data_IF_166912045151
#
_entry.id   IF_166912045151
#
_cell.length_a   1.000
_cell.length_b   1.000
_cell.length_c   1.000
_cell.angle_alpha   90.00
_cell.angle_beta   90.00
_cell.angle_gamma   90.00
#
_symmetry.space_group_name_H-M   'P 1'
#
loop_
_entity.id
_entity.type
_entity.pdbx_description
1 polymer ?
#
# COMPACT_ATOMS: atom_id res chain seq x y z
N UNK A 1 15.50 -12.40 35.35
CA UNK A 1 13.73 -13.02 34.57
C UNK A 1 13.85 -11.62 33.42
N UNK A 2 13.64 -13.05 32.46
CA UNK A 2 13.72 -12.80 31.28
C UNK A 2 12.48 -12.22 30.49
N UNK A 3 11.87 -10.40 30.26
CA UNK A 3 10.73 -10.34 29.74
C UNK A 3 10.47 -10.54 28.58
N UNK A 4 9.43 -10.97 28.14
CA UNK A 4 9.15 -11.53 26.57
C UNK A 4 8.33 -10.19 26.17
N UNK A 5 9.03 -9.47 25.61
CA UNK A 5 8.82 -8.47 24.41
C UNK A 5 8.14 -9.32 23.07
N UNK A 6 6.84 -9.86 23.23
CA UNK A 6 6.41 -10.56 21.89
C UNK A 6 6.22 -9.27 21.29
N UNK A 7 6.83 -8.88 19.67
CA UNK A 7 6.45 -8.05 18.95
C UNK A 7 5.12 -7.69 18.73
N UNK A 8 4.45 -6.79 19.52
CA UNK A 8 3.33 -6.21 19.03
C UNK A 8 2.75 -5.98 17.59
N UNK A 9 1.78 -6.27 16.79
CA UNK A 9 1.21 -6.36 15.64
C UNK A 9 0.94 -4.50 15.73
N UNK A 10 2.10 -3.99 14.48
CA UNK A 10 1.74 -2.50 14.03
C UNK A 10 0.77 -2.34 13.64
N UNK A 11 -0.36 -1.68 14.23
CA UNK A 11 -1.97 -1.79 13.50
C UNK A 11 -3.17 -2.65 14.04
N UNK A 12 -3.31 -2.76 15.18
CA UNK A 12 -4.59 -3.55 15.50
C UNK A 12 -6.09 -3.75 15.21
N UNK A 13 -6.17 -2.43 14.27
CA UNK A 13 -7.61 -2.15 13.98
C UNK A 13 -7.03 -2.95 12.09
N UNK A 14 -6.62 -2.78 11.64
CA UNK A 14 -6.03 -3.63 10.15
C UNK A 14 -6.40 -4.65 10.54
N UNK A 15 -7.42 -5.48 9.26
CA UNK A 15 -8.14 -6.44 9.24
C UNK A 15 -7.36 -7.21 8.25
N UNK A 16 -6.70 -6.90 7.73
CA UNK A 16 -6.04 -7.81 6.48
C UNK A 16 -5.65 -6.60 4.91
N UNK A 17 -4.96 -7.26 3.92
CA UNK A 17 -4.17 -6.33 3.06
C UNK A 17 -5.00 -7.25 1.89
N UNK A 18 -5.58 -5.82 0.96
CA UNK A 18 -6.02 -6.61 -0.61
C UNK A 18 -5.05 -6.12 -1.62
N UNK A 19 -4.44 -6.66 -2.63
CA UNK A 19 -3.69 -6.47 -4.01
C UNK A 19 -4.36 -6.75 -4.94
N UNK A 20 -3.77 -6.36 -5.88
CA UNK A 20 -3.78 -6.90 -7.22
C UNK A 20 -3.60 -7.84 -8.11
N UNK A 21 -4.42 -8.15 -8.89
CA UNK A 21 -3.82 -9.50 -9.89
C UNK A 21 -2.83 -9.33 -10.46
N UNK A 22 -1.76 -8.36 -10.44
CA UNK A 22 -0.29 -8.40 -11.17
C UNK A 22 0.51 -8.86 -9.67
N UNK A 23 -0.20 -8.94 -8.41
CA UNK A 23 0.61 -9.92 -7.94
C UNK A 23 0.68 -11.39 -7.29
N UNK A 24 -0.07 -11.93 -8.19
CA UNK A 24 -0.58 -13.04 -8.17
C UNK A 24 0.52 -14.09 -8.90
N UNK A 25 1.24 -13.69 -9.70
CA UNK A 25 2.25 -14.46 -10.03
C UNK A 25 3.88 -14.36 -9.87
N UNK A 26 4.74 -14.31 -10.50
CA UNK A 26 6.31 -14.17 -9.47
C UNK A 26 6.50 -13.54 -8.05
N UNK A 27 5.53 -12.61 -7.82
CA UNK A 27 5.65 -11.69 -6.33
C UNK A 27 4.61 -11.90 -5.50
N UNK A 28 3.56 -13.08 -5.87
CA UNK A 28 2.72 -13.57 -4.56
C UNK A 28 3.38 -14.22 -3.43
N UNK A 29 4.30 -15.56 -3.57
CA UNK A 29 4.95 -15.28 -2.40
C UNK A 29 5.49 -14.59 -1.69
N UNK A 30 6.46 -14.00 -2.43
CA UNK A 30 6.98 -12.80 -1.82
C UNK A 30 6.17 -11.75 -1.00
N UNK A 31 5.03 -11.07 -1.74
CA UNK A 31 4.18 -10.59 -1.31
C UNK A 31 3.39 -10.75 0.17
N UNK A 32 3.01 -12.26 -0.18
CA UNK A 32 2.29 -12.78 1.10
C UNK A 32 2.93 -12.98 2.25
N UNK A 33 4.30 -13.68 2.06
CA UNK A 33 5.30 -13.62 3.17
C UNK A 33 5.89 -11.99 3.50
N UNK A 34 5.66 -11.22 2.80
CA UNK A 34 6.09 -9.80 3.13
C UNK A 34 5.22 -9.34 4.13
N UNK A 35 3.86 -9.39 4.04
CA UNK A 35 2.79 -8.84 4.82
C UNK A 35 2.42 -9.43 5.65
N UNK A 36 3.04 -11.12 5.71
CA UNK A 36 2.64 -12.27 6.82
C UNK A 36 4.10 -11.24 7.97
N UNK A 37 5.21 -11.39 7.51
CA UNK A 37 6.44 -11.09 8.42
C UNK A 37 6.04 -9.28 9.13
N UNK A 38 5.70 -8.54 8.30
CA UNK A 38 5.23 -7.16 8.96
C UNK A 38 4.35 -7.13 9.61
N UNK A 39 3.50 -7.41 8.86
CA UNK A 39 2.16 -7.11 9.49
C UNK A 39 1.21 -8.29 10.31
N UNK A 40 1.49 -8.94 10.25
CA UNK A 40 1.10 -10.59 10.87
C UNK A 40 -0.52 -10.84 10.20
N UNK A 41 -0.87 -10.64 9.15
CA UNK A 41 -2.02 -10.47 8.34
C UNK A 41 -2.11 -11.37 7.05
N UNK A 42 -3.23 -11.77 6.41
CA UNK A 42 -3.62 -12.49 5.24
C UNK A 42 -3.57 -11.19 4.31
N UNK A 43 -3.28 -11.77 2.79
CA UNK A 43 -3.30 -10.96 1.82
C UNK A 43 -4.56 -11.80 0.74
N UNK A 44 -5.62 -11.09 0.87
CA UNK A 44 -6.57 -11.50 -0.33
C UNK A 44 -5.85 -10.35 -2.19
N UNK A 45 -5.75 -11.27 -3.18
CA UNK A 45 -5.32 -10.83 -4.17
C UNK A 45 -6.60 -11.29 -4.74
N UNK A 46 -7.45 -9.66 -5.41
CA UNK A 46 -8.57 -9.03 -6.35
C UNK A 46 -8.00 -10.65 -7.85
N UNK A 47 -9.00 -11.75 -8.06
CA UNK A 47 -9.16 -12.01 -9.02
C UNK A 47 -10.02 -11.18 -9.98
N UNK A 48 -9.57 -11.21 -11.27
CA UNK A 48 -10.75 -10.98 -12.28
C UNK A 48 -12.17 -11.36 -12.30
N UNK A 49 -13.41 -11.30 -11.91
CA UNK A 49 -14.05 -11.66 -12.13
C UNK A 49 -15.20 -11.98 -12.82
N UNK A 50 -14.95 -10.64 -13.88
CA UNK A 50 -15.79 -11.05 -15.27
C UNK A 50 -14.42 -10.49 -16.51
N UNK A 51 -14.58 -11.32 -17.63
CA UNK A 51 -14.10 -11.06 -19.16
C UNK A 51 -14.20 -9.27 -19.57
N UNK A 52 -14.99 -8.48 -18.73
CA UNK A 52 -15.77 -7.21 -18.88
C UNK A 52 -15.15 -6.36 -17.83
N UNK A 53 -14.93 -5.12 -17.94
CA UNK A 53 -14.54 -4.21 -17.40
C UNK A 53 -15.97 -3.84 -16.27
N UNK A 54 -15.55 -3.83 -15.10
CA UNK A 54 -16.24 -4.00 -14.16
C UNK A 54 -15.70 -2.97 -12.95
N UNK A 55 -16.26 -1.82 -12.23
CA UNK A 55 -15.78 -1.24 -11.09
C UNK A 55 -15.28 -1.85 -9.71
N UNK A 56 -14.31 -2.36 -9.54
CA UNK A 56 -13.86 -2.70 -8.19
C UNK A 56 -14.08 -1.96 -7.18
N UNK A 57 -14.98 -1.80 -6.25
CA UNK A 57 -15.20 -1.36 -5.12
C UNK A 57 -13.97 -0.18 -4.22
N UNK A 58 -12.69 -1.61 -3.87
CA UNK A 58 -11.74 -1.03 -3.46
C UNK A 58 -10.66 -0.50 -4.00
N UNK A 59 -11.00 -0.70 -5.05
CA UNK A 59 -9.64 -0.13 -6.35
C UNK A 59 -9.89 1.38 -6.51
N UNK A 60 -10.79 1.94 -6.43
CA UNK A 60 -11.37 3.05 -6.92
C UNK A 60 -10.53 4.21 -6.20
N UNK A 61 -10.17 3.68 -4.60
CA UNK A 61 -9.95 4.54 -3.74
C UNK A 61 -7.99 4.45 -3.78
N UNK A 62 -7.64 3.71 -4.49
CA UNK A 62 -5.89 3.57 -4.67
C UNK A 62 -5.76 4.71 -5.71
N UNK A 63 -6.76 4.42 -6.94
CA UNK A 63 -6.66 5.08 -7.86
C UNK A 63 -6.62 6.45 -7.97
N UNK A 64 -7.95 6.75 -7.09
CA UNK A 64 -8.22 8.11 -6.38
C UNK A 64 -6.82 9.03 -5.71
N UNK A 65 -5.83 8.28 -4.95
CA UNK A 65 -5.05 8.70 -4.28
C UNK A 65 -3.59 9.11 -5.40
N UNK A 66 -3.88 7.68 -6.07
CA UNK A 66 -2.54 8.42 -7.57
C UNK A 66 -2.91 9.29 -7.94
N UNK A 67 -4.54 9.75 -8.54
CA UNK A 67 -4.82 10.43 -9.00
C UNK A 67 -4.26 11.99 -8.22
N UNK A 68 -4.50 11.87 -7.14
CA UNK A 68 -4.33 13.01 -6.56
C UNK A 68 -3.03 13.75 -6.10
N UNK A 69 -2.04 12.74 -6.20
CA UNK A 69 -0.61 12.34 -5.72
C UNK A 69 0.49 13.27 -7.32
N UNK A 70 -0.55 13.04 -8.98
CA UNK A 70 -0.21 13.69 -9.70
C UNK A 70 -0.49 15.40 -9.44
N UNK A 71 -1.04 15.69 -9.08
CA UNK A 71 -0.93 16.61 -8.61
C UNK A 71 0.31 17.74 -7.98
N UNK A 72 1.07 16.57 -7.21
CA UNK A 72 2.30 17.28 -6.69
C UNK A 72 3.66 16.89 -8.04
N UNK A 73 4.05 18.48 -8.29
CA UNK A 73 5.40 18.19 -9.22
C UNK A 73 6.15 17.90 -9.21
N UNK A 74 6.64 17.45 -7.64
CA UNK A 74 7.67 16.55 -7.47
C UNK A 74 7.66 14.75 -7.47
N UNK A 75 6.74 14.95 -7.61
CA UNK A 75 6.30 13.17 -7.92
C UNK A 75 6.19 13.31 -9.94
N UNK A 76 6.11 14.19 -10.30
CA UNK A 76 5.97 13.98 -12.17
C UNK A 76 7.26 13.43 -12.54
N UNK A 77 8.39 13.13 -12.09
CA UNK A 77 9.37 12.90 -12.49
C UNK A 77 10.42 12.32 -11.46
N UNK A 78 10.91 10.98 -11.33
CA UNK A 78 11.96 10.32 -10.26
C UNK A 78 12.96 11.22 -10.88
N UNK A 79 13.99 11.95 -9.80
CA UNK A 79 15.25 12.40 -9.52
C UNK A 79 16.11 11.77 -8.87
N UNK A 80 15.92 11.04 -7.97
CA UNK A 80 16.24 10.58 -6.97
C UNK A 80 17.40 9.03 -7.39
N UNK A 81 18.56 8.78 -6.69
CA UNK A 81 19.27 8.00 -7.02
C UNK A 81 18.94 6.81 -6.04
N UNK A 82 18.90 7.17 -4.65
CA UNK A 82 18.61 5.91 -3.71
C UNK A 82 16.97 5.96 -3.29
N UNK A 83 17.03 4.92 -2.83
CA UNK A 83 15.61 4.13 -2.24
C UNK A 83 15.18 5.37 -1.56
N UNK A 84 15.63 5.28 -0.07
CA UNK A 84 15.22 6.23 0.63
C UNK A 84 14.48 7.49 0.69
N UNK A 85 15.47 8.81 -0.32
CA UNK A 85 15.17 9.74 -0.60
C UNK A 85 13.77 9.83 -1.62
N UNK A 86 13.73 8.56 -2.26
CA UNK A 86 12.36 8.31 -3.37
C UNK A 86 11.03 8.27 -2.44
N UNK A 87 11.40 7.60 -1.04
CA UNK A 87 10.03 7.25 -0.55
C UNK A 87 9.77 8.10 0.78
N UNK A 88 10.58 9.02 1.01
CA UNK A 88 10.33 10.45 1.30
C UNK A 88 9.67 11.24 0.67
N UNK A 89 9.37 11.44 -0.60
CA UNK A 89 9.58 12.16 -1.71
C UNK A 89 7.96 11.74 -1.81
N UNK A 90 7.44 10.74 -1.84
CA UNK A 90 5.89 10.30 -2.09
C UNK A 90 5.37 9.92 -0.29
N UNK A 91 6.10 10.00 0.63
CA UNK A 91 5.30 9.96 1.86
C UNK A 91 4.95 11.36 2.37
N UNK A 92 5.65 12.15 1.92
CA UNK A 92 5.37 13.45 2.05
C UNK A 92 3.89 14.13 1.84
N UNK A 93 3.83 14.13 0.48
CA UNK A 93 2.64 14.22 -0.54
C UNK A 93 1.65 13.67 -0.08
N UNK A 94 1.56 12.51 0.45
CA UNK A 94 0.73 11.27 1.03
C UNK A 94 0.21 12.40 1.83
N UNK A 95 0.78 12.49 2.88
CA UNK A 95 0.66 13.08 4.83
C UNK A 95 0.19 14.39 4.11
N UNK A 96 0.55 15.51 3.54
CA UNK A 96 0.27 16.70 3.26
C UNK A 96 -1.47 16.19 2.87
N UNK A 97 -2.03 15.45 2.04
CA UNK A 97 -3.04 15.16 1.28
C UNK A 97 -3.99 14.61 2.60
N UNK A 98 -3.84 13.62 3.34
CA UNK A 98 -4.49 12.94 4.17
C UNK A 98 -4.89 14.39 5.30
N UNK A 99 -4.03 15.20 5.77
CA UNK A 99 -4.33 16.41 6.78
C UNK A 99 -5.21 17.17 6.11
N UNK A 100 -5.01 17.47 4.89
CA UNK A 100 -5.97 18.36 3.81
C UNK A 100 -7.55 17.76 3.94
N UNK A 101 -7.55 17.00 4.54
CA UNK A 101 -9.25 15.90 4.26
C UNK A 101 -9.71 15.94 5.67
N UNK A 102 -9.05 16.24 6.76
CA UNK A 102 -9.29 15.57 8.17
C UNK A 102 -10.12 16.64 8.54
N UNK A 103 -10.09 17.63 7.87
CA UNK A 103 -11.03 19.07 8.43
C UNK A 103 -12.56 18.74 8.06
#
# INVERSE_FOLDING_TARGET
MPGIWLGRCKNPSLQGVCADSGYRKSYRKTFEALVQNLLKKTVEISARITSSWEILAKRWRIERIFAWLNHFRRLAKEYEIGVQPTKHNVMIPHSMLLIRRLD
#
